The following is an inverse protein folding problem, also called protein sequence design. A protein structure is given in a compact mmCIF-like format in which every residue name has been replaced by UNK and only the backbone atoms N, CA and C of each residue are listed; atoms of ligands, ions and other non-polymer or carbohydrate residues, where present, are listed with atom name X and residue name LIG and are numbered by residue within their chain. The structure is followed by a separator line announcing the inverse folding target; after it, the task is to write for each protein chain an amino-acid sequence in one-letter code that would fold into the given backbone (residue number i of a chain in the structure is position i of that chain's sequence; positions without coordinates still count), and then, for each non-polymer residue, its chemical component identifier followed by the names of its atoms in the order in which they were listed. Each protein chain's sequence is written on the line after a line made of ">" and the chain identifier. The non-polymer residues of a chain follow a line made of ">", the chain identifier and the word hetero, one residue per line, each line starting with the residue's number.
data_IF_855685253083
#
_entry.id   IF_855685253083
#
_cell.length_a   1.000
_cell.length_b   1.000
_cell.length_c   1.000
_cell.angle_alpha   90.00
_cell.angle_beta   90.00
_cell.angle_gamma   90.00
#
_symmetry.space_group_name_H-M   'P 1'
#
loop_
_entity.id
_entity.type
_entity.pdbx_description
1 polymer ?
#
# COMPACT_ATOMS: atom_id res chain seq x y z
N UNK A 1 -20.94 25.70 -0.47
CA UNK A 1 -20.11 25.02 -1.19
C UNK A 1 -19.58 24.05 -0.45
N UNK A 2 -19.50 22.75 -0.44
CA UNK A 2 -19.04 21.82 0.72
C UNK A 2 -17.53 21.75 0.98
N UNK A 3 -16.84 22.39 1.80
CA UNK A 3 -15.41 22.11 2.55
C UNK A 3 -15.36 20.65 2.16
N UNK A 4 -16.56 19.68 2.54
CA UNK A 4 -15.31 18.21 2.44
C UNK A 4 -15.46 17.55 1.23
N UNK A 5 -15.69 18.33 -0.20
CA UNK A 5 -15.67 18.07 -1.57
C UNK A 5 -14.29 18.37 -1.92
N UNK A 6 -13.81 19.26 -1.88
CA UNK A 6 -12.23 20.14 -1.60
C UNK A 6 -11.44 19.39 -0.70
N UNK A 7 -11.57 18.64 0.32
CA UNK A 7 -10.61 18.09 0.77
C UNK A 7 -10.69 16.58 0.59
N UNK A 8 -11.76 16.36 0.46
CA UNK A 8 -11.34 14.66 -0.54
C UNK A 8 -10.78 14.86 -1.69
N UNK A 9 -11.24 15.83 -3.24
CA UNK A 9 -10.38 16.07 -3.96
C UNK A 9 -8.70 16.35 -3.47
N UNK A 10 -8.47 17.14 -2.73
CA UNK A 10 -7.07 17.35 -2.10
C UNK A 10 -6.28 16.16 -1.80
N UNK A 11 -7.31 14.99 -0.85
CA UNK A 11 -6.61 14.18 -0.72
C UNK A 11 -6.84 12.97 -1.25
N UNK A 12 -7.20 12.35 -2.86
CA UNK A 12 -7.00 12.31 -3.86
C UNK A 12 -6.20 12.09 -4.96
N UNK A 13 -6.14 13.59 -5.28
CA UNK A 13 -4.86 14.58 -5.83
C UNK A 13 -3.50 13.73 -5.31
N UNK A 14 -3.57 14.18 -3.84
CA UNK A 14 -2.48 14.03 -3.14
C UNK A 14 -1.37 12.06 -3.63
N UNK A 15 -2.88 11.51 -3.15
CA UNK A 15 -2.57 10.24 -3.18
C UNK A 15 -1.96 9.80 -4.61
N UNK A 16 -2.99 9.71 -5.55
CA UNK A 16 -2.41 9.84 -7.14
C UNK A 16 -1.47 10.16 -7.55
N UNK A 17 -0.61 11.58 -7.13
CA UNK A 17 0.84 11.99 -7.59
C UNK A 17 1.56 11.14 -6.76
N UNK A 18 1.55 10.72 -5.21
CA UNK A 18 2.13 9.71 -4.38
C UNK A 18 2.58 8.69 -5.50
N UNK A 19 0.94 7.87 -5.85
CA UNK A 19 1.69 6.98 -6.77
C UNK A 19 2.23 6.59 -8.01
N UNK A 20 2.45 8.14 -8.62
CA UNK A 20 2.66 8.04 -9.96
C UNK A 20 4.20 8.22 -9.36
N UNK A 21 4.63 8.71 -8.38
CA UNK A 21 6.02 8.96 -8.08
C UNK A 21 6.50 7.22 -7.72
N UNK A 22 5.81 6.63 -7.42
CA UNK A 22 6.60 5.36 -6.88
C UNK A 22 5.85 4.65 -8.20
N UNK A 23 5.45 4.77 -8.91
CA UNK A 23 5.35 3.91 -10.30
C UNK A 23 6.59 4.08 -10.92
N UNK A 24 7.10 5.78 -11.50
CA UNK A 24 8.26 5.98 -11.93
C UNK A 24 9.52 5.74 -11.67
N UNK A 25 9.17 5.14 -10.16
CA UNK A 25 10.24 4.82 -9.75
C UNK A 25 10.63 3.29 -9.28
N UNK A 26 9.75 2.25 -10.39
CA UNK A 26 9.42 1.16 -9.44
C UNK A 26 9.53 0.70 -8.04
N UNK A 27 9.14 1.57 -7.18
CA UNK A 27 8.99 1.33 -5.65
C UNK A 27 7.46 1.01 -5.56
N UNK A 28 7.56 0.34 -4.32
CA UNK A 28 6.72 0.29 -3.56
C UNK A 28 5.58 1.08 -2.86
N UNK A 29 4.72 1.25 -2.37
CA UNK A 29 3.96 2.90 -1.99
C UNK A 29 3.78 2.92 -0.94
N UNK A 30 4.11 1.85 -0.44
CA UNK A 30 3.62 1.67 1.03
C UNK A 30 5.05 1.65 2.24
N UNK A 31 5.60 0.46 1.47
CA UNK A 31 7.57 0.31 2.16
C UNK A 31 8.40 1.05 1.25
N UNK A 32 8.19 2.08 0.29
CA UNK A 32 8.86 3.24 -0.14
C UNK A 32 10.24 2.32 -1.03
N UNK A 33 9.83 1.05 -1.80
CA UNK A 33 11.21 0.31 -2.10
C UNK A 33 11.66 -0.50 -0.97
N UNK A 34 11.84 -0.45 0.77
CA UNK A 34 12.69 -1.01 1.78
C UNK A 34 11.70 -2.57 1.51
N UNK A 35 10.69 -3.08 1.08
CA UNK A 35 10.01 -4.60 0.95
C UNK A 35 10.28 -4.85 2.50
N UNK A 36 10.67 -4.06 3.46
CA UNK A 36 9.49 -4.36 5.02
C UNK A 36 8.99 -2.98 5.48
N UNK A 37 8.55 -3.21 6.63
CA UNK A 37 7.83 -2.34 7.39
C UNK A 37 8.61 -2.21 8.56
N UNK A 38 9.25 -1.18 9.03
CA UNK A 38 10.25 -0.78 10.34
C UNK A 38 9.14 -0.25 10.98
N UNK A 39 8.34 -0.62 12.10
CA UNK A 39 7.74 0.06 12.82
C UNK A 39 8.24 -0.57 14.15
N UNK A 40 8.93 0.56 15.12
CA UNK A 40 9.20 0.69 16.30
C UNK A 40 8.87 -0.38 17.45
N UNK A 41 7.48 -0.23 17.17
CA UNK A 41 6.33 -1.06 18.14
C UNK A 41 6.71 -2.56 17.55
N UNK A 42 6.83 -3.09 16.32
CA UNK A 42 6.89 -4.31 16.12
C UNK A 42 7.71 -5.18 16.63
N UNK A 43 8.97 -4.65 16.86
CA UNK A 43 10.31 -5.56 17.45
C UNK A 43 9.74 -6.26 18.45
N UNK A 44 9.01 -6.22 19.44
CA UNK A 44 8.60 -7.13 20.68
C UNK A 44 6.84 -7.91 20.20
N UNK A 45 6.18 -7.70 19.23
CA UNK A 45 5.11 -8.59 18.37
C UNK A 45 5.51 -9.56 17.74
N UNK A 46 6.85 -10.34 17.63
CA UNK A 46 7.39 -11.25 16.89
C UNK A 46 6.50 -12.75 16.24
N UNK A 47 5.95 -12.69 15.12
CA UNK A 47 5.80 -13.50 14.50
C UNK A 47 6.12 -13.11 13.27
N UNK A 48 7.46 -13.51 12.71
CA UNK A 48 8.14 -13.90 11.35
C UNK A 48 7.81 -12.75 10.43
N UNK A 49 6.43 -13.25 9.87
CA UNK A 49 5.95 -12.81 8.71
C UNK A 49 5.28 -11.85 8.66
N UNK A 50 5.16 -10.96 9.94
CA UNK A 50 4.67 -9.35 9.62
C UNK A 50 5.53 -8.78 9.78
N UNK A 51 7.29 -8.48 9.31
CA UNK A 51 8.00 -7.78 8.86
C UNK A 51 8.23 -6.88 7.83
N UNK A 52 7.76 -8.01 6.74
CA UNK A 52 7.24 -7.35 5.08
C UNK A 52 6.35 -7.04 5.21
N UNK A 53 6.84 -5.93 4.27
CA UNK A 53 5.58 -5.35 3.61
C UNK A 53 4.36 -6.56 2.92
N UNK A 54 3.03 -6.14 3.53
CA UNK A 54 2.08 -6.44 2.74
C UNK A 54 1.72 -6.51 1.72
N UNK A 55 1.93 -5.45 1.43
CA UNK A 55 1.41 -4.84 0.04
C UNK A 55 2.68 -4.79 -1.18
N UNK A 56 3.57 -6.02 -0.78
CA UNK A 56 4.69 -6.14 -2.30
C UNK A 56 5.29 -7.65 -1.46
N UNK A 57 4.92 -8.15 -0.20
CA UNK A 57 5.42 -9.30 -0.13
C UNK A 57 6.97 -9.69 0.30
N UNK A 58 7.56 -8.36 0.95
CA UNK A 58 8.81 -8.42 1.17
C UNK A 58 9.81 -7.88 -0.87
N UNK A 59 9.25 -7.49 -1.88
CA UNK A 59 9.84 -7.38 -2.68
C UNK A 59 10.44 -5.67 -3.36
N UNK A 60 9.58 -4.99 -2.19
CA UNK A 60 9.92 -3.05 -2.45
C UNK A 60 9.44 -2.79 -3.99
N UNK A 61 9.23 -3.56 -4.73
CA UNK A 61 8.91 -3.37 -6.14
C UNK A 61 7.33 -2.96 -6.40
N UNK A 62 6.93 -1.93 -7.44
CA UNK A 62 5.40 -1.27 -7.60
C UNK A 62 4.61 -2.15 -8.26
N UNK A 63 5.35 -3.35 -9.14
CA UNK A 63 4.41 -4.16 -10.03
C UNK A 63 4.15 -5.16 -9.09
N UNK A 64 5.10 -5.72 -8.32
CA UNK A 64 4.48 -6.30 -7.02
C UNK A 64 3.07 -6.10 -5.97
N UNK A 65 3.21 -4.99 -5.65
CA UNK A 65 2.25 -4.20 -5.10
C UNK A 65 0.90 -3.60 -5.87
N UNK A 66 1.38 -3.91 -7.21
CA UNK A 66 0.23 -3.64 -8.43
C UNK A 66 -1.19 -5.48 -8.58
N UNK A 67 -0.07 -6.13 -8.37
CA UNK A 67 -0.60 -7.51 -8.24
C UNK A 67 -1.37 -8.03 -7.25
N UNK A 68 -0.57 -7.72 -6.14
CA UNK A 68 -1.48 -7.63 -4.78
C UNK A 68 -2.63 -7.55 -4.49
N UNK A 69 -2.63 -5.75 -5.01
CA UNK A 69 -3.93 -4.80 -5.02
C UNK A 69 -5.13 -5.37 -5.82
N UNK A 70 -4.52 -6.50 -6.54
CA UNK A 70 -5.39 -6.96 -8.11
C UNK A 70 -6.28 -8.56 -6.88
N UNK A 71 -5.39 -9.18 -6.25
CA UNK A 71 -5.80 -9.99 -5.41
C UNK A 71 -6.58 -9.65 -4.41
N UNK A 72 -6.33 -8.76 -3.80
CA UNK A 72 -7.50 -8.25 -2.40
C UNK A 72 -8.74 -8.20 -3.09
N UNK A 73 -8.82 -7.29 -4.72
CA UNK A 73 -10.32 -7.32 -4.84
C UNK A 73 -10.80 -8.37 -5.75
N UNK A 74 -10.46 -9.32 -5.60
CA UNK A 74 -10.99 -10.85 -6.44
C UNK A 74 -11.84 -11.64 -4.80
N UNK A 75 -11.25 -10.72 -3.77
CA UNK A 75 -11.53 -11.83 -2.61
C UNK A 75 -12.55 -11.40 -1.66
N UNK A 76 -12.53 -10.12 -2.29
CA UNK A 76 -13.94 -9.25 -1.56
C UNK A 76 -15.30 -9.72 -2.08
N UNK A 77 -14.90 -10.55 -3.50
CA UNK A 77 -16.65 -10.60 -3.98
C UNK A 77 -16.85 -12.35 -3.64
N UNK A 78 -15.62 -12.81 -3.09
CA UNK A 78 -16.19 -14.50 -2.06
C UNK A 78 -16.76 -14.01 -0.69
N UNK A 79 -16.57 -13.23 -0.16
CA UNK A 79 -17.40 -13.05 1.08
C UNK A 79 -18.76 -12.70 1.27
N UNK A 80 -19.61 -13.02 0.40
CA UNK A 80 -21.12 -12.58 -0.11
C UNK A 80 -21.86 -13.80 -0.31
N UNK A 81 -21.43 -14.92 0.58
CA UNK A 81 -22.81 -16.65 0.58
C UNK A 81 -23.67 -16.47 2.03
#
# INVERSE_FOLDING_TARGET
>A
MSLGKSFNQWKNAREHKHLEKMKRSNRCPECYGQGFLLYPSLMYSLHSDTLFCPGCEGSGRFNDWVTIQEREKHTEDEQVE
#
